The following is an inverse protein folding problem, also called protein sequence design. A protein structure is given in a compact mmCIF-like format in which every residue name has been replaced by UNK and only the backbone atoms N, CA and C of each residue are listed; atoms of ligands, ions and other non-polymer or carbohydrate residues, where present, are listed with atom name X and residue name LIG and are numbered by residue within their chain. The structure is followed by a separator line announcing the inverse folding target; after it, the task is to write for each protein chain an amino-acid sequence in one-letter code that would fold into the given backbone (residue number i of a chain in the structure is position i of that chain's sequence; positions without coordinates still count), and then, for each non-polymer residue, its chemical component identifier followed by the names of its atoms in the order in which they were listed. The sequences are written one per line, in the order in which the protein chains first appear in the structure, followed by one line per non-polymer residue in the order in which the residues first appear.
data_IF_802821743553
#
_entry.id   IF_802821743553
#
_cell.length_a   1.000
_cell.length_b   1.000
_cell.length_c   1.000
_cell.angle_alpha   90.00
_cell.angle_beta   90.00
_cell.angle_gamma   90.00
#
_symmetry.space_group_name_H-M   'P 1'
#
loop_
_entity.id
_entity.type
_entity.pdbx_description
1 polymer ?
#
# COMPACT_ATOMS: atom_id res chain seq x y z
N UNK A 1 9.69 -18.36 7.43
CA UNK A 1 10.67 -17.41 6.46
C UNK A 1 9.92 -16.20 6.21
N UNK A 2 10.11 -15.26 6.52
CA UNK A 2 9.90 -13.73 6.57
C UNK A 2 9.67 -13.60 5.29
N UNK A 3 8.93 -13.92 4.14
CA UNK A 3 9.19 -13.29 2.46
C UNK A 3 8.73 -11.65 3.13
N UNK A 4 10.27 -11.17 2.73
CA UNK A 4 10.56 -9.51 2.80
C UNK A 4 9.88 -8.88 1.22
N UNK A 5 9.75 -9.72 0.72
CA UNK A 5 8.59 -8.82 -0.86
C UNK A 5 7.51 -9.86 -1.04
N UNK A 6 6.61 -9.48 -0.72
CA UNK A 6 5.52 -10.73 -1.59
C UNK A 6 5.23 -9.55 -3.16
N UNK A 7 5.44 -10.15 -4.07
CA UNK A 7 5.19 -9.26 -5.25
C UNK A 7 3.23 -8.98 -4.92
N UNK A 8 3.23 -7.99 -5.79
CA UNK A 8 1.97 -7.60 -6.00
C UNK A 8 0.82 -7.79 -6.93
N UNK A 9 1.54 -9.03 -7.70
CA UNK A 9 1.04 -9.59 -8.33
C UNK A 9 0.43 -11.18 -7.78
N UNK A 10 0.80 -11.18 -6.52
CA UNK A 10 0.61 -12.46 -5.42
C UNK A 10 -0.44 -11.92 -4.69
N UNK A 11 -0.62 -11.18 -4.64
CA UNK A 11 -1.76 -10.50 -3.37
C UNK A 11 -3.18 -10.82 -3.67
N UNK A 12 -3.75 -11.65 -2.61
CA UNK A 12 -5.17 -12.17 -2.61
C UNK A 12 -6.14 -11.01 -2.95
N UNK A 13 -6.63 -10.82 -4.48
CA UNK A 13 -7.83 -10.07 -4.55
C UNK A 13 -9.32 -9.92 -3.02
N UNK A 14 -9.24 -10.79 -3.00
CA UNK A 14 -10.37 -11.09 -1.54
C UNK A 14 -10.20 -10.49 -0.34
N UNK A 15 -8.87 -10.01 -0.11
CA UNK A 15 -8.49 -9.49 1.39
C UNK A 15 -8.12 -8.07 0.83
N UNK A 16 -8.22 -7.36 -0.12
CA UNK A 16 -8.24 -6.07 -0.55
C UNK A 16 -9.43 -5.45 -1.34
N UNK A 17 -10.21 -6.33 -2.18
CA UNK A 17 -11.34 -5.90 -2.73
C UNK A 17 -10.79 -5.37 -4.57
N UNK A 18 -9.78 -6.01 -4.60
CA UNK A 18 -9.40 -5.76 -6.14
C UNK A 18 -7.79 -6.10 -5.94
N UNK A 19 -7.42 -6.57 -7.45
CA UNK A 19 -6.31 -6.97 -7.59
C UNK A 19 -4.87 -6.23 -6.64
N UNK A 20 -3.77 -7.05 -6.53
CA UNK A 20 -2.79 -6.12 -5.89
C UNK A 20 -1.97 -4.96 -6.47
N UNK A 21 -1.95 -5.37 -7.89
CA UNK A 21 -1.62 -4.59 -8.76
C UNK A 21 -2.47 -3.17 -9.04
N UNK A 22 -3.92 -3.48 -8.98
CA UNK A 22 -4.55 -2.03 -8.52
C UNK A 22 -4.36 -1.61 -7.29
N UNK A 23 -4.45 -2.17 -6.72
CA UNK A 23 -4.05 -1.56 -5.31
C UNK A 23 -2.36 -0.64 -5.18
N UNK A 24 -1.61 -1.44 -5.58
CA UNK A 24 -0.16 -1.27 -6.08
C UNK A 24 -0.04 0.83 -6.55
N UNK A 25 -0.95 0.52 -7.52
CA UNK A 25 -0.94 1.98 -8.55
C UNK A 25 -1.73 2.82 -7.95
N UNK A 26 -2.85 2.55 -7.13
CA UNK A 26 -3.54 3.50 -6.35
C UNK A 26 -2.44 4.18 -5.33
N UNK A 27 -2.03 3.45 -4.33
CA UNK A 27 -0.85 3.70 -3.43
C UNK A 27 0.14 4.22 -3.71
N UNK A 28 0.60 4.45 -5.35
CA UNK A 28 1.29 4.90 -5.92
C UNK A 28 1.10 6.86 -6.01
N UNK A 29 -0.08 6.47 -6.58
CA UNK A 29 -0.84 7.49 -7.02
C UNK A 29 -1.38 8.42 -6.03
N UNK A 30 -1.28 7.91 -5.13
CA UNK A 30 -1.39 8.61 -3.45
C UNK A 30 0.19 9.12 -2.90
N UNK A 31 1.05 8.43 -3.26
CA UNK A 31 2.35 8.84 -2.83
C UNK A 31 2.78 9.68 -3.76
N UNK A 32 2.74 9.94 -5.26
CA UNK A 32 2.86 10.93 -6.13
C UNK A 32 2.33 12.18 -5.76
N UNK A 33 0.85 12.24 -5.03
CA UNK A 33 -0.25 13.22 -4.17
C UNK A 33 0.12 13.83 -3.34
N UNK A 34 1.12 13.11 -2.39
CA UNK A 34 1.71 13.64 -1.17
C UNK A 34 0.60 13.23 -0.18
N UNK A 35 -0.37 12.91 -0.45
CA UNK A 35 -1.55 12.07 0.47
C UNK A 35 -0.46 10.98 1.32
N UNK A 36 -0.47 9.86 0.75
CA UNK A 36 0.31 8.56 1.96
C UNK A 36 1.22 9.32 2.67
N UNK A 37 2.58 9.99 2.09
CA UNK A 37 3.41 10.70 3.36
C UNK A 37 2.89 11.09 4.33
N UNK A 38 1.99 11.94 4.34
CA UNK A 38 1.26 13.10 5.29
C UNK A 38 0.33 11.94 6.30
N UNK A 39 -0.01 11.31 6.08
CA UNK A 39 -1.09 9.89 6.45
C UNK A 39 0.13 9.36 7.11
N UNK A 40 1.01 8.94 6.78
CA UNK A 40 1.84 8.15 7.53
C UNK A 40 2.79 8.73 8.78
N UNK A 41 3.39 9.76 8.17
CA UNK A 41 3.71 10.76 9.13
C UNK A 41 2.71 11.46 10.13
N UNK A 42 1.52 11.48 10.11
CA UNK A 42 0.57 12.29 11.18
C UNK A 42 0.06 10.78 12.18
N UNK A 43 -0.27 9.22 11.49
CA UNK A 43 -0.17 7.90 12.14
C UNK A 43 1.21 8.21 13.04
N UNK A 44 2.47 8.38 12.83
CA UNK A 44 3.60 7.85 13.71
C UNK A 44 3.56 8.61 14.51
N UNK A 45 3.08 10.02 14.82
CA UNK A 45 2.89 11.41 15.76
C UNK A 45 2.08 10.48 16.75
N UNK A 46 1.23 9.46 16.25
CA UNK A 46 0.06 9.32 17.31
C UNK A 46 0.71 8.34 18.15
N UNK A 47 1.59 7.37 17.38
CA UNK A 47 2.58 6.35 18.38
C UNK A 47 3.30 6.73 19.38
#
# INVERSE_FOLDING_TARGET
MLCKSVSWRDVPAEWIGCSGVTAWRRLRDWTEAGVWPRLHEALLTEL
#
